data_IF_139827878738
#
_entry.id   IF_139827878738
#
_cell.length_a   1.000
_cell.length_b   1.000
_cell.length_c   1.000
_cell.angle_alpha   90.00
_cell.angle_beta   90.00
_cell.angle_gamma   90.00
#
_symmetry.space_group_name_H-M   'P 1'
#
loop_
_entity.id
_entity.type
_entity.pdbx_description
1 polymer ?
#
# COMPACT_ATOMS: atom_id res chain seq x y z
N UNK A 1 -47.06 -25.08 -1.34
CA UNK A 1 -45.17 -24.59 -2.11
C UNK A 1 -44.48 -24.40 -0.76
N UNK A 2 -43.50 -25.51 -0.87
CA UNK A 2 -42.19 -25.28 0.14
C UNK A 2 -41.38 -23.84 -0.19
N UNK A 3 -41.57 -22.84 0.65
CA UNK A 3 -40.51 -22.02 0.86
C UNK A 3 -39.36 -22.38 1.59
N UNK A 4 -38.34 -23.15 0.65
CA UNK A 4 -36.73 -23.41 1.46
C UNK A 4 -36.36 -22.10 1.93
N UNK A 5 -36.18 -22.03 3.08
CA UNK A 5 -35.41 -21.06 4.12
C UNK A 5 -33.90 -21.61 3.34
N UNK A 6 -33.55 -21.06 2.53
CA UNK A 6 -32.09 -21.48 2.28
C UNK A 6 -31.09 -20.98 3.58
N UNK A 7 -30.97 -22.00 4.40
CA UNK A 7 -29.92 -21.72 5.89
C UNK A 7 -29.13 -21.01 5.00
N UNK A 8 -27.98 -19.94 5.23
CA UNK A 8 -26.72 -19.63 4.95
C UNK A 8 -25.85 -20.12 5.44
N UNK A 9 -25.35 -21.25 4.44
CA UNK A 9 -24.46 -22.08 5.38
C UNK A 9 -23.26 -21.15 5.73
N UNK A 10 -22.79 -20.97 7.17
CA UNK A 10 -22.15 -20.57 8.16
C UNK A 10 -20.68 -20.14 7.65
N UNK A 11 -20.34 -19.42 6.62
CA UNK A 11 -19.45 -18.68 6.12
C UNK A 11 -18.25 -19.05 7.42
N UNK A 12 -17.47 -19.51 6.42
CA UNK A 12 -15.88 -19.77 7.42
C UNK A 12 -14.79 -19.13 6.54
N UNK A 13 -14.00 -18.53 7.43
CA UNK A 13 -13.05 -17.70 7.44
C UNK A 13 -11.43 -18.77 7.62
N UNK A 14 -10.29 -18.31 7.23
CA UNK A 14 -9.32 -18.75 7.33
C UNK A 14 -8.39 -18.09 7.89
N UNK A 15 -7.98 -18.25 8.92
CA UNK A 15 -6.82 -16.87 9.68
C UNK A 15 -5.54 -17.74 9.54
N UNK A 16 -4.78 -17.05 9.82
CA UNK A 16 -2.98 -17.04 9.40
C UNK A 16 -2.38 -16.87 10.19
N UNK A 17 -1.78 -17.38 10.94
CA UNK A 17 -0.87 -17.11 11.56
C UNK A 17 0.48 -17.28 11.79
N UNK A 18 1.83 -16.07 11.90
CA UNK A 18 2.94 -16.50 11.72
C UNK A 18 3.93 -16.56 12.84
N UNK A 19 4.57 -16.94 13.06
CA UNK A 19 5.60 -17.16 14.19
C UNK A 19 7.17 -16.53 13.70
N UNK A 20 6.81 -14.95 13.15
CA UNK A 20 7.68 -14.53 12.06
C UNK A 20 8.91 -15.53 11.26
N UNK A 21 8.76 -16.52 10.94
CA UNK A 21 9.55 -17.19 10.37
C UNK A 21 9.36 -17.40 8.26
N UNK A 22 8.25 -17.60 8.27
CA UNK A 22 7.58 -17.59 6.86
C UNK A 22 8.37 -16.08 6.16
N UNK A 23 8.27 -16.48 4.89
CA UNK A 23 9.66 -15.40 4.15
C UNK A 23 7.98 -14.51 3.24
N UNK A 24 8.37 -13.12 3.75
CA UNK A 24 7.19 -12.45 3.05
C UNK A 24 6.67 -12.93 1.56
N UNK A 25 7.77 -13.27 0.75
CA UNK A 25 7.31 -13.45 -0.75
C UNK A 25 6.70 -14.61 -1.03
N UNK A 26 6.81 -15.84 0.00
CA UNK A 26 6.05 -17.18 -0.03
C UNK A 26 4.38 -16.43 0.31
N UNK A 27 4.24 -16.39 1.38
CA UNK A 27 2.98 -15.38 1.97
C UNK A 27 1.97 -14.54 0.90
N UNK A 28 2.85 -14.10 0.26
CA UNK A 28 2.26 -12.90 -1.02
C UNK A 28 1.96 -13.86 -2.20
N UNK A 29 2.93 -15.05 -2.31
CA UNK A 29 2.48 -16.28 -3.25
C UNK A 29 1.59 -17.16 -3.06
N UNK A 30 1.30 -17.29 -1.87
CA UNK A 30 0.07 -18.49 -1.44
C UNK A 30 -0.90 -17.43 -1.74
N UNK A 31 -1.26 -16.08 -1.15
CA UNK A 31 -2.30 -15.50 -1.29
C UNK A 31 -2.93 -15.14 -2.71
N UNK A 32 -2.19 -14.61 -3.68
CA UNK A 32 -2.40 -14.78 -4.99
C UNK A 32 -2.81 -16.39 -5.89
N UNK A 33 -1.80 -17.22 -5.57
CA UNK A 33 -2.36 -18.33 -6.14
C UNK A 33 -3.15 -19.34 -6.01
N UNK A 34 -3.52 -19.32 -4.24
CA UNK A 34 -3.78 -19.84 -3.86
C UNK A 34 -5.61 -19.36 -3.79
N UNK A 35 -5.55 -18.26 -3.10
CA UNK A 35 -6.48 -17.22 -2.64
C UNK A 35 -7.29 -16.64 -3.81
N UNK A 36 -6.53 -16.05 -5.09
CA UNK A 36 -6.69 -15.42 -6.05
C UNK A 36 -6.67 -14.12 -5.89
N UNK A 37 -6.05 -13.53 -4.86
CA UNK A 37 -5.86 -12.43 -4.16
C UNK A 37 -4.86 -11.53 -5.08
N UNK A 38 -5.76 -10.22 -5.66
CA UNK A 38 -4.97 -9.23 -6.27
C UNK A 38 -3.19 -9.12 -5.42
N UNK A 39 -2.22 -8.71 -6.38
CA UNK A 39 -0.89 -8.75 -5.42
C UNK A 39 -0.82 -7.71 -4.86
N UNK A 40 -1.22 -6.73 -4.81
CA UNK A 40 -1.20 -5.55 -3.67
C UNK A 40 -2.39 -5.96 -2.77
N UNK A 41 -3.25 -6.64 -2.68
CA UNK A 41 -4.07 -7.15 -1.84
C UNK A 41 -3.30 -8.18 -1.07
N UNK A 42 -2.55 -9.01 -1.64
CA UNK A 42 -1.51 -9.93 -1.06
C UNK A 42 -0.56 -10.01 -0.36
N UNK A 43 0.07 -9.05 -1.11
CA UNK A 43 1.08 -8.07 -0.25
C UNK A 43 0.48 -7.37 0.78
N UNK A 44 -0.39 -6.59 1.08
CA UNK A 44 -1.09 -5.95 2.28
C UNK A 44 -1.21 -6.93 3.55
N UNK A 45 -1.95 -8.23 3.05
CA UNK A 45 -2.28 -9.11 4.26
C UNK A 45 -1.15 -9.81 4.34
N UNK A 46 0.11 -9.92 3.54
CA UNK A 46 1.02 -10.65 4.22
C UNK A 46 2.45 -9.60 4.94
N UNK A 47 2.01 -7.95 5.09
CA UNK A 47 2.35 -6.89 6.07
C UNK A 47 2.00 -7.17 7.35
N UNK A 48 0.34 -6.99 7.47
CA UNK A 48 -0.63 -7.16 8.67
C UNK A 48 -0.08 -8.59 9.27
N UNK A 49 0.00 -10.01 8.78
CA UNK A 49 0.27 -11.37 9.61
C UNK A 49 1.64 -10.81 9.85
N UNK A 50 2.51 -10.31 9.59
CA UNK A 50 4.17 -10.15 10.01
C UNK A 50 3.99 -8.94 10.78
N UNK A 51 3.15 -7.79 11.17
CA UNK A 51 3.13 -6.95 12.09
C UNK A 51 1.61 -7.14 13.14
N UNK A 52 0.90 -8.58 13.25
CA UNK A 52 -0.14 -8.59 13.96
C UNK A 52 -0.01 -10.43 14.32
N UNK A 53 0.80 -10.89 13.50
CA UNK A 53 0.95 -12.44 14.12
C UNK A 53 -0.14 -13.20 13.97
N UNK A 54 -1.01 -12.30 13.15
CA UNK A 54 -2.71 -12.90 12.86
C UNK A 54 -3.05 -11.87 11.96
N UNK A 55 -4.03 -12.66 10.59
CA UNK A 55 -4.70 -12.10 9.47
C UNK A 55 -6.28 -12.95 9.18
N UNK A 56 -7.04 -12.40 8.97
CA UNK A 56 -8.38 -13.42 8.31
C UNK A 56 -8.50 -12.85 6.97
N UNK A 57 -9.16 -14.34 5.91
CA UNK A 57 -9.02 -14.22 4.83
C UNK A 57 -10.51 -15.05 4.59
N UNK A 58 -11.42 -13.98 4.01
CA UNK A 58 -12.94 -14.62 3.64
C UNK A 58 -13.88 -13.92 3.81
N UNK A 59 -14.95 -13.80 4.30
CA UNK A 59 -16.11 -14.99 4.19
C UNK A 59 -16.21 -16.34 2.89
N UNK A 60 -15.40 -17.63 3.10
CA UNK A 60 -16.05 -18.56 1.84
C UNK A 60 -17.00 -19.63 2.54
N UNK A 61 -17.68 -20.07 1.07
CA UNK A 61 -18.30 -21.50 1.31
C UNK A 61 -17.30 -22.60 2.23
N UNK A 62 -17.98 -23.61 3.06
CA UNK A 62 -17.32 -24.34 3.82
C UNK A 62 -16.51 -25.54 2.82
N UNK A 63 -17.33 -25.64 1.84
CA UNK A 63 -15.96 -26.27 0.84
C UNK A 63 -15.55 -25.95 0.33
N UNK A 64 -15.25 -24.71 -0.15
CA UNK A 64 -14.63 -24.02 -0.97
C UNK A 64 -13.32 -23.78 0.67
N UNK A 65 -13.12 -23.04 1.34
CA UNK A 65 -12.75 -22.95 2.55
C UNK A 65 -12.12 -24.19 2.66
N UNK A 66 -12.46 -25.32 3.22
CA UNK A 66 -11.76 -26.53 2.95
C UNK A 66 -11.04 -26.81 2.12
N UNK A 67 -11.44 -26.70 0.54
CA UNK A 67 -10.49 -26.67 -0.50
C UNK A 67 -9.38 -25.95 -0.60
N UNK A 68 -9.84 -24.57 -0.45
CA UNK A 68 -8.41 -23.68 -0.32
C UNK A 68 -7.40 -23.60 1.02
N UNK A 69 -7.62 -24.20 2.28
CA UNK A 69 -7.03 -24.64 3.52
C UNK A 69 -5.99 -25.79 2.75
N UNK A 70 -6.47 -27.08 1.99
CA UNK A 70 -5.82 -27.85 1.68
C UNK A 70 -4.90 -27.72 0.66
N UNK A 71 -5.32 -27.15 -0.43
CA UNK A 71 -4.27 -26.59 -1.02
C UNK A 71 -3.28 -25.38 -0.63
N UNK A 72 -3.31 -24.35 0.41
CA UNK A 72 -2.48 -23.93 0.84
C UNK A 72 -1.37 -24.53 1.91
N UNK A 73 -2.04 -25.46 2.81
CA UNK A 73 -1.64 -26.75 3.70
C UNK A 73 -0.36 -27.62 2.55
N UNK A 74 -0.12 -27.68 1.49
CA UNK A 74 -0.12 -28.51 0.72
C UNK A 74 1.68 -27.67 0.41
N UNK A 75 1.24 -26.62 -0.14
CA UNK A 75 2.33 -25.51 -0.39
C UNK A 75 3.06 -25.16 0.51
N UNK A 76 2.72 -25.11 1.82
CA UNK A 76 3.65 -24.82 2.98
C UNK A 76 4.25 -25.92 3.60
N UNK A 77 3.67 -27.05 3.44
CA UNK A 77 4.72 -28.39 3.94
C UNK A 77 5.85 -28.70 2.79
N UNK A 78 5.16 -28.22 1.14
CA UNK A 78 5.78 -28.49 0.39
C UNK A 78 7.56 -27.53 0.54
N UNK A 79 7.42 -26.34 0.75
CA UNK A 79 8.52 -25.48 0.63
C UNK A 79 8.80 -25.50 2.46
N UNK A 80 8.51 -26.44 3.60
CA UNK A 80 8.96 -25.96 4.76
C UNK A 80 8.69 -24.64 5.58
N UNK A 81 7.59 -24.28 5.40
CA UNK A 81 7.27 -23.17 6.13
C UNK A 81 6.24 -23.43 7.64
N UNK A 82 6.34 -22.60 8.40
CA UNK A 82 5.95 -23.00 9.80
C UNK A 82 3.94 -21.97 9.71
N UNK A 83 3.86 -21.62 8.71
CA UNK A 83 2.56 -20.74 8.63
C UNK A 83 1.51 -21.62 9.17
N UNK A 84 0.69 -20.86 10.05
CA UNK A 84 0.01 -21.78 10.57
C UNK A 84 -1.43 -21.07 10.19
N UNK A 85 -2.03 -22.31 9.59
CA UNK A 85 -3.76 -21.58 9.28
C UNK A 85 -4.64 -22.46 9.90
N UNK A 86 -5.93 -21.62 10.24
CA UNK A 86 -7.19 -22.22 11.28
C UNK A 86 -8.29 -21.74 10.36
N UNK A 87 -9.69 -22.37 11.00
CA UNK A 87 -10.86 -22.21 10.13
C UNK A 87 -11.48 -21.84 11.36
N UNK A 88 -12.10 -20.73 11.25
CA UNK A 88 -13.03 -20.22 12.50
C UNK A 88 -14.05 -19.65 11.23
N UNK A 89 -15.53 -19.51 12.09
CA UNK A 89 -16.76 -18.92 11.53
C UNK A 89 -16.08 -17.59 11.08
N UNK A 90 -16.64 -16.94 10.19
CA UNK A 90 -17.08 -15.67 9.84
C UNK A 90 -17.77 -14.76 10.59
N UNK A 91 -16.52 -13.48 10.67
CA UNK A 91 -16.93 -12.77 11.90
C UNK A 91 -16.30 -12.69 13.67
N UNK A 92 -15.47 -14.07 14.11
CA UNK A 92 -14.78 -13.95 14.80
C UNK A 92 -13.65 -12.79 15.09
N UNK A 93 -12.97 -13.29 13.90
CA UNK A 93 -11.87 -12.52 13.44
C UNK A 93 -12.27 -11.29 12.60
N UNK A 94 -11.87 -10.02 12.63
CA UNK A 94 -12.70 -9.44 11.32
C UNK A 94 -11.69 -9.59 9.88
N UNK A 95 -12.01 -9.85 9.09
CA UNK A 95 -11.02 -9.93 7.91
C UNK A 95 -10.80 -8.41 7.36
N UNK A 96 -9.47 -8.23 7.44
CA UNK A 96 -8.99 -6.84 7.22
C UNK A 96 -9.28 -6.38 5.72
N UNK A 97 -9.91 -5.66 5.13
CA UNK A 97 -10.21 -4.88 4.16
C UNK A 97 -8.79 -4.40 3.78
N UNK A 98 -7.84 -5.20 2.76
CA UNK A 98 -6.77 -4.49 2.32
C UNK A 98 -6.50 -3.33 2.19
N UNK A 99 -7.69 -2.44 1.40
CA UNK A 99 -7.64 -0.94 1.35
C UNK A 99 -8.11 -0.36 2.56
N UNK A 100 -7.95 -1.06 4.06
CA UNK A 100 -8.06 -0.07 4.85
C UNK A 100 -6.64 -0.39 5.61
N UNK A 101 -5.81 -1.45 5.29
CA UNK A 101 -4.27 -1.22 5.31
C UNK A 101 -2.98 -0.27 5.59
N UNK A 102 -3.27 0.20 7.10
CA UNK A 102 -2.20 1.42 7.40
C UNK A 102 -0.52 1.24 7.18
N UNK A 103 -0.15 1.99 6.44
CA UNK A 103 1.42 1.52 6.55
C UNK A 103 2.00 3.13 7.29
N UNK A 104 2.84 2.58 7.60
CA UNK A 104 3.58 3.52 8.97
C UNK A 104 4.97 3.64 8.33
N UNK A 105 5.70 3.20 7.14
CA UNK A 105 6.74 3.54 6.21
C UNK A 105 6.44 3.82 4.99
N UNK A 106 7.14 4.71 4.39
CA UNK A 106 6.92 4.88 2.72
C UNK A 106 7.30 3.37 2.19
N UNK A 107 8.44 3.10 2.43
CA UNK A 107 9.10 1.60 2.01
C UNK A 107 8.05 0.83 1.66
N UNK A 108 7.07 0.12 2.51
CA UNK A 108 6.17 -0.81 2.88
C UNK A 108 5.02 -0.15 1.51
N UNK A 109 4.46 1.08 1.80
CA UNK A 109 3.52 1.75 0.88
C UNK A 109 4.12 1.49 -0.47
N UNK A 110 5.04 2.21 -0.92
CA UNK A 110 5.76 2.02 -2.12
C UNK A 110 5.74 0.72 -2.93
N UNK A 111 6.42 -0.73 -1.98
CA UNK A 111 6.60 -1.66 -2.06
C UNK A 111 4.96 -2.33 -2.40
N UNK A 112 4.44 -1.79 -1.42
CA UNK A 112 2.98 -2.46 -1.85
C UNK A 112 2.16 -1.75 -3.21
N UNK A 113 2.43 -0.34 -3.72
CA UNK A 113 1.89 -0.02 -4.54
C UNK A 113 2.42 -0.32 -6.42
N UNK A 114 3.77 -0.37 -6.07
CA UNK A 114 4.83 -1.52 -7.13
C UNK A 114 4.88 -2.73 -7.25
N UNK A 115 3.76 -3.34 -6.00
CA UNK A 115 3.60 -5.22 -5.73
C UNK A 115 3.64 -5.90 -7.33
N UNK A 116 2.80 -5.17 -8.34
CA UNK A 116 3.18 -5.63 -9.25
C UNK A 116 4.22 -5.57 -10.71
N UNK A 117 4.88 -4.47 -10.54
CA UNK A 117 5.85 -3.92 -11.05
C UNK A 117 7.49 -4.34 -10.59
N UNK A 118 7.93 -5.19 -11.39
CA UNK A 118 9.86 -5.64 -10.82
C UNK A 118 10.35 -4.82 -10.94
N UNK A 119 11.09 -4.56 -10.10
CA UNK A 119 12.24 -3.41 -9.19
C UNK A 119 12.83 -2.96 -10.60
N UNK A 120 13.65 -3.32 -11.21
CA UNK A 120 14.43 -3.17 -12.65
C UNK A 120 13.59 -2.58 -13.92
N UNK A 121 12.47 -2.81 -13.78
CA UNK A 121 11.65 -1.68 -14.59
C UNK A 121 11.33 -0.19 -14.31
N UNK A 122 11.65 -0.13 -12.93
CA UNK A 122 11.22 1.03 -12.37
C UNK A 122 11.79 2.25 -12.86
N UNK A 123 11.46 2.98 -13.35
CA UNK A 123 12.37 4.29 -13.83
C UNK A 123 11.79 5.55 -13.10
N UNK A 124 13.03 6.47 -12.72
CA UNK A 124 12.47 7.69 -12.24
C UNK A 124 13.00 8.54 -12.39
N UNK A 125 12.03 9.53 -12.63
CA UNK A 125 12.59 11.17 -13.73
C UNK A 125 12.12 12.13 -12.64
N UNK A 126 13.33 12.65 -12.58
CA UNK A 126 13.07 14.34 -11.92
C UNK A 126 12.98 15.51 -12.82
N UNK A 127 12.41 16.28 -11.89
CA UNK A 127 11.56 17.39 -12.54
C UNK A 127 12.08 18.86 -11.37
N UNK A 128 12.66 19.98 -11.85
CA UNK A 128 12.85 20.88 -11.47
C UNK A 128 11.98 22.23 -11.99
N UNK A 129 11.28 22.65 -10.99
CA UNK A 129 10.71 23.69 -11.23
C UNK A 129 11.10 25.57 -10.52
N UNK A 130 10.68 26.59 -11.05
CA UNK A 130 10.87 27.68 -10.21
C UNK A 130 9.68 27.29 -9.61
N UNK A 131 9.86 27.69 -8.39
CA UNK A 131 9.55 28.37 -6.81
C UNK A 131 8.16 29.08 -7.49
N UNK A 132 8.07 30.38 -8.20
CA UNK A 132 6.84 30.82 -8.68
C UNK A 132 5.62 30.16 -9.24
N UNK A 133 6.19 28.81 -9.71
CA UNK A 133 5.30 27.99 -10.51
C UNK A 133 4.93 27.32 -9.32
N UNK A 134 4.53 27.21 -7.87
CA UNK A 134 4.22 26.38 -7.44
C UNK A 134 2.87 26.00 -7.03
N UNK A 135 1.73 27.16 -7.47
CA UNK A 135 0.77 27.23 -7.83
C UNK A 135 0.18 26.35 -8.74
N UNK A 136 0.89 26.70 -9.93
CA UNK A 136 0.17 26.06 -11.19
C UNK A 136 0.85 24.69 -11.16
N UNK A 137 1.58 24.18 -10.67
CA UNK A 137 2.25 22.55 -10.07
C UNK A 137 1.31 22.15 -9.45
N UNK A 138 0.84 22.59 -8.35
CA UNK A 138 -0.31 22.09 -7.28
C UNK A 138 -1.78 22.15 -8.18
N UNK A 139 -1.85 23.08 -8.97
CA UNK A 139 -3.13 22.57 -9.62
C UNK A 139 -3.13 21.61 -10.85
N UNK A 140 -1.86 21.33 -11.19
CA UNK A 140 -1.64 20.28 -12.29
C UNK A 140 -1.59 19.37 -11.76
N UNK A 141 -0.97 18.98 -10.68
CA UNK A 141 -0.83 17.96 -9.45
C UNK A 141 -2.19 17.19 -8.38
N UNK A 142 -3.25 18.08 -8.50
CA UNK A 142 -4.62 17.74 -8.35
C UNK A 142 -5.49 17.24 -9.47
N UNK A 143 -5.13 18.19 -10.20
CA UNK A 143 -5.37 17.65 -11.83
C UNK A 143 -5.38 15.91 -12.12
N UNK A 144 -4.01 15.69 -12.04
CA UNK A 144 -3.08 14.62 -12.18
C UNK A 144 -3.73 13.26 -11.39
N UNK A 145 -3.96 13.93 -10.36
CA UNK A 145 -4.46 13.24 -8.92
C UNK A 145 -5.58 13.44 -8.56
N UNK A 146 -6.90 13.51 -9.77
CA UNK A 146 -8.24 13.63 -8.75
C UNK A 146 -8.40 12.43 -8.39
N UNK A 147 -8.46 11.14 -8.16
CA UNK A 147 -8.81 9.84 -7.80
C UNK A 147 -7.49 8.80 -6.82
N UNK A 148 -6.82 9.21 -6.11
CA UNK A 148 -5.66 8.54 -5.80
C UNK A 148 -6.22 7.46 -5.01
N UNK A 149 -5.76 6.12 -5.30
CA UNK A 149 -5.88 5.35 -4.46
C UNK A 149 -5.31 5.23 -2.94
N UNK A 150 -4.28 6.20 -2.69
CA UNK A 150 -4.04 6.39 -1.22
C UNK A 150 -3.00 7.53 -1.57
N UNK A 151 -2.74 8.71 -0.67
CA UNK A 151 -2.04 9.86 -0.75
C UNK A 151 -1.56 10.14 0.62
N UNK A 152 -0.05 10.14 0.38
CA UNK A 152 0.63 10.24 2.19
C UNK A 152 1.58 11.18 2.10
N UNK A 153 1.99 12.14 2.96
CA UNK A 153 2.92 13.09 3.70
C UNK A 153 3.95 12.37 3.56
N UNK A 154 5.09 12.48 3.52
CA UNK A 154 6.71 11.87 4.09
C UNK A 154 7.27 12.82 5.30
N UNK A 155 7.56 12.07 6.38
CA UNK A 155 8.27 13.02 7.33
C UNK A 155 9.70 12.00 7.48
N UNK A 156 10.92 12.95 7.65
CA UNK A 156 12.19 12.40 7.17
C UNK A 156 12.60 13.30 8.67
N UNK A 157 13.56 12.29 9.28
CA UNK A 157 14.39 12.68 10.44
C UNK A 157 15.46 13.64 10.15
N UNK A 158 16.11 14.59 10.39
CA UNK A 158 17.06 15.23 10.39
C UNK A 158 17.82 14.74 8.95
N UNK A 159 17.49 14.93 8.17
CA UNK A 159 18.39 15.21 6.45
C UNK A 159 18.92 16.41 6.21
N UNK A 160 20.16 16.67 5.39
CA UNK A 160 20.64 17.55 4.88
C UNK A 160 20.30 17.04 3.52
N UNK A 161 20.07 15.68 2.85
CA UNK A 161 20.23 15.61 1.70
C UNK A 161 18.37 15.38 1.18
N UNK A 162 18.64 15.85 -0.31
CA UNK A 162 17.51 15.74 -0.94
C UNK A 162 16.59 14.51 -0.81
N UNK A 163 15.16 14.34 -0.46
CA UNK A 163 14.41 12.97 -0.87
C UNK A 163 14.65 12.36 -1.89
N UNK A 164 15.23 11.20 -1.75
CA UNK A 164 14.76 10.19 -3.59
C UNK A 164 14.40 9.30 -3.56
N UNK A 165 14.00 8.65 -4.55
CA UNK A 165 13.12 7.22 -4.51
C UNK A 165 13.88 5.94 -3.89
N UNK A 166 15.17 6.15 -4.26
CA UNK A 166 16.56 5.21 -3.17
C UNK A 166 15.82 5.14 -1.81
N UNK A 167 16.10 6.07 -0.72
CA UNK A 167 15.86 6.36 0.18
C UNK A 167 14.20 6.37 0.74
N UNK A 168 13.27 6.04 -0.33
CA UNK A 168 12.32 5.93 0.56
C UNK A 168 11.75 4.17 0.44
N UNK A 169 12.82 3.38 -0.35
CA UNK A 169 12.59 2.14 -0.61
C UNK A 169 13.63 1.78 0.65
N UNK A 170 14.73 2.33 1.45
CA UNK A 170 15.68 1.69 2.07
C UNK A 170 15.39 1.15 3.37
N UNK A 171 15.39 0.30 3.47
CA UNK A 171 15.20 -0.23 5.19
C UNK A 171 16.72 0.16 6.23
N UNK A 172 16.42 0.03 7.24
CA UNK A 172 17.27 0.38 8.09
C UNK A 172 17.09 1.97 8.88
N UNK A 173 18.25 2.10 9.64
CA UNK A 173 18.10 3.54 10.66
C UNK A 173 17.79 4.56 10.30
N UNK A 174 17.66 5.21 9.47
CA UNK A 174 17.16 6.12 8.70
C UNK A 174 15.96 5.64 7.58
N UNK A 175 14.35 4.67 8.05
CA UNK A 175 13.20 5.17 7.69
C UNK A 175 12.54 6.44 7.37
N UNK A 176 11.95 6.49 6.34
CA UNK A 176 11.00 7.57 5.87
C UNK A 176 9.73 7.11 6.73
N UNK A 177 9.06 7.70 7.48
CA UNK A 177 7.50 7.56 7.84
C UNK A 177 6.45 8.48 7.04
N UNK A 178 5.14 7.86 7.12
CA UNK A 178 4.07 8.84 6.23
C UNK A 178 3.30 9.38 7.82
N UNK A 179 3.06 10.32 7.15
CA UNK A 179 2.20 11.30 7.81
C UNK A 179 0.79 11.94 7.01
N UNK A 180 0.09 12.80 7.62
CA UNK A 180 -0.64 13.05 6.78
C UNK A 180 -0.08 14.36 5.97
N UNK A 181 -0.27 14.11 5.00
CA UNK A 181 -0.44 16.10 3.62
C UNK A 181 -0.36 16.98 4.27
N UNK A 182 0.10 17.74 4.01
CA UNK A 182 0.28 19.13 4.65
C UNK A 182 0.50 20.16 3.88
N UNK A 183 -0.78 21.36 4.03
CA UNK A 183 -0.71 22.56 2.88
C UNK A 183 -0.23 24.18 3.34
N UNK A 184 -0.14 24.71 2.89
CA UNK A 184 0.50 26.11 2.91
C UNK A 184 -0.52 27.04 1.71
N UNK A 185 -1.24 27.92 2.21
CA UNK A 185 -2.14 28.94 1.47
C UNK A 185 -1.21 29.78 0.77
N UNK A 186 -0.97 29.72 -0.85
CA UNK A 186 -0.52 31.09 -1.63
C UNK A 186 -1.37 31.78 -1.56
N UNK A 187 -1.00 33.27 -1.62
CA UNK A 187 -2.04 34.17 -1.94
C UNK A 187 -1.30 34.21 -3.67
N UNK A 188 -2.18 34.35 -4.67
CA UNK A 188 -1.74 34.62 -6.05
C UNK A 188 -2.88 35.83 -6.84
N UNK A 189 -2.93 36.45 -5.55
CA UNK A 189 -4.03 37.40 -6.13
C UNK A 189 -5.16 37.47 -6.74
N UNK A 190 -5.78 36.15 -6.83
CA UNK A 190 -7.09 35.56 -6.88
C UNK A 190 -7.59 35.61 -6.02
N UNK A 191 -9.13 35.64 -6.26
CA UNK A 191 -10.44 35.58 -5.15
C UNK A 191 -10.09 34.49 -4.37
N UNK A 192 -9.36 33.20 -3.84
CA UNK A 192 -8.98 32.65 -3.28
C UNK A 192 -7.65 32.00 -3.30
N UNK A 193 -7.26 31.72 -1.96
CA UNK A 193 -5.42 31.40 -2.29
C UNK A 193 -5.65 29.88 -2.19
N UNK A 194 -4.35 29.44 -3.00
CA UNK A 194 -4.07 27.88 -3.64
C UNK A 194 -3.18 27.43 -2.56
N UNK A 195 -3.91 26.39 -1.96
CA UNK A 195 -3.24 25.78 -0.95
C UNK A 195 -2.34 24.27 -1.51
N UNK A 196 -1.25 25.04 -1.43
CA UNK A 196 0.17 24.32 -2.09
C UNK A 196 0.70 22.88 -0.93
N UNK A 197 0.86 21.63 -1.48
CA UNK A 197 1.88 20.77 -0.54
C UNK A 197 3.38 21.33 0.33
N UNK A 198 2.84 21.68 1.51
CA UNK A 198 4.11 21.87 2.21
C UNK A 198 5.20 21.11 2.20
N UNK A 199 4.78 19.49 2.65
CA UNK A 199 6.35 18.48 2.86
C UNK A 199 6.11 17.82 1.11
N UNK A 200 6.90 16.88 1.48
CA UNK A 200 6.65 15.75 0.44
C UNK A 200 5.69 14.89 0.32
N UNK A 201 5.66 14.08 -0.61
CA UNK A 201 3.93 13.35 -0.75
C UNK A 201 4.18 12.50 -1.70
N UNK A 202 3.65 11.16 -1.17
CA UNK A 202 3.58 10.03 -2.27
C UNK A 202 2.08 9.79 -2.67
N UNK A 203 1.96 9.76 -3.77
CA UNK A 203 0.52 9.49 -4.28
C UNK A 203 0.22 8.11 -4.84
N UNK A 204 -0.98 7.23 -4.83
CA UNK A 204 -0.86 6.38 -5.23
C UNK A 204 -1.46 5.89 -6.12
N UNK A 205 -1.66 5.28 -7.03
CA UNK A 205 -2.83 5.19 -7.93
C UNK A 205 -2.87 3.96 -8.84
N UNK A 206 -4.36 3.90 -9.29
CA UNK A 206 -4.24 2.21 -10.15
C UNK A 206 -3.45 2.80 -11.27
N UNK A 207 -2.73 1.63 -12.18
CA UNK A 207 -1.96 1.77 -13.08
C UNK A 207 -2.96 1.29 -14.15
N UNK A 208 -3.43 1.99 -15.08
CA UNK A 208 -4.23 2.37 -16.54
C UNK A 208 -3.28 2.48 -17.65
N UNK A 209 -2.02 2.78 -17.35
CA UNK A 209 -1.13 2.85 -18.68
C UNK A 209 0.18 3.48 -19.13
N UNK A 210 -0.95 4.67 -17.81
CA UNK A 210 0.35 6.01 -17.82
C UNK A 210 1.13 6.19 -16.40
N UNK A 211 2.18 6.32 -16.15
CA UNK A 211 3.21 5.91 -15.19
C UNK A 211 2.92 6.44 -13.97
N UNK A 212 2.98 5.97 -12.75
CA UNK A 212 2.31 6.24 -11.74
C UNK A 212 3.08 7.55 -10.92
N UNK A 213 2.81 8.54 -10.67
CA UNK A 213 3.55 9.80 -10.19
C UNK A 213 4.10 9.50 -8.95
N UNK A 214 4.82 9.89 -8.27
CA UNK A 214 5.73 10.39 -6.98
C UNK A 214 5.80 12.04 -6.77
N UNK A 215 5.18 12.68 -5.93
CA UNK A 215 4.97 13.94 -5.60
C UNK A 215 5.54 14.20 -4.60
N UNK A 216 7.19 14.55 -4.68
CA UNK A 216 7.88 14.90 -4.09
C UNK A 216 8.40 16.38 -4.01
N UNK A 217 7.42 17.31 -2.95
CA UNK A 217 7.95 18.83 -2.90
C UNK A 217 8.53 18.96 -1.27
N UNK A 218 9.69 19.62 -1.89
CA UNK A 218 10.37 20.85 -1.14
C UNK A 218 11.66 20.99 -1.05
N UNK A 219 12.41 21.40 -1.59
CA UNK A 219 14.35 22.00 -1.24
C UNK A 219 13.63 23.53 -0.96
N UNK A 220 13.62 24.18 0.37
CA UNK A 220 13.04 25.59 0.42
C UNK A 220 14.61 26.14 0.94
N UNK A 221 15.63 25.82 -0.17
CA UNK A 221 16.91 26.41 0.52
C UNK A 221 17.13 27.36 -0.66
N UNK A 222 16.96 26.81 -2.28
CA UNK A 222 16.83 27.02 -3.46
C UNK A 222 15.57 27.62 -4.22
N UNK A 223 14.29 27.78 -3.36
CA UNK A 223 13.19 27.98 -4.09
C UNK A 223 12.69 27.18 -5.00
N UNK A 224 12.93 25.95 -5.29
CA UNK A 224 12.61 25.50 -6.32
C UNK A 224 11.68 23.69 -5.95
N UNK A 225 10.64 23.74 -6.79
CA UNK A 225 9.59 22.77 -6.54
C UNK A 225 10.19 21.65 -7.46
N UNK A 226 10.02 20.14 -6.91
CA UNK A 226 10.99 19.02 -7.20
C UNK A 226 9.40 18.39 -7.62
N UNK A 227 9.25 17.44 -8.75
CA UNK A 227 8.83 16.20 -8.76
C UNK A 227 9.51 15.22 -9.04
N UNK A 228 8.77 13.93 -8.63
CA UNK A 228 9.71 12.71 -9.16
C UNK A 228 8.62 11.87 -9.54
N UNK A 229 8.70 11.40 -11.32
CA UNK A 229 7.59 10.14 -12.24
C UNK A 229 8.78 9.05 -12.15
#
# INVERSE_FOLDING_TARGET
MSHQVCTVPESVQLVFQDGGKTPRGFVVNLFRKVFGRHQRDAYALSMLIERQDKAACGPFPPSVAKALFDAAQERIRAEGHTLQITSEPAGETEAPDPSEIQFEWARDAIAWHFADIPPNSLVTMVRQFPGHMRADIQIAIDKLFTSPVRFFGLQQRWTLEKLSFAQLRRAGDDPVWLASPQYHEIDIGEATPIKCLRIPTIATTRYDGLRPPIPIDRDQRDGAVRCIF
#
